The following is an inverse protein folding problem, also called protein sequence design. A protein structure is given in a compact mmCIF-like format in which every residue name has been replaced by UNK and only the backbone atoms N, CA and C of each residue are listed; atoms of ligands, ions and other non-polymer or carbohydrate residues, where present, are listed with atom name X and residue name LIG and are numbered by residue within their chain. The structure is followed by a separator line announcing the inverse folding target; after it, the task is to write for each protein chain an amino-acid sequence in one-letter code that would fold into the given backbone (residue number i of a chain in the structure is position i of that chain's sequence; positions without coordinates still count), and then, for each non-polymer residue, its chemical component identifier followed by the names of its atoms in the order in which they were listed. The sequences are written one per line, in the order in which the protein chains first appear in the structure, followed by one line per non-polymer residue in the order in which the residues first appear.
data_IF_470769060448
#
_entry.id   IF_470769060448
#
_cell.length_a   1.000
_cell.length_b   1.000
_cell.length_c   1.000
_cell.angle_alpha   90.00
_cell.angle_beta   90.00
_cell.angle_gamma   90.00
#
_symmetry.space_group_name_H-M   'P 1'
#
loop_
_entity.id
_entity.type
_entity.pdbx_description
1 polymer ?
#
# COMPACT_ATOMS: atom_id res chain seq x y z
N UNK A 1 7.57 11.02 -68.38
CA UNK A 1 7.83 10.98 -66.99
C UNK A 1 7.16 9.81 -66.35
N UNK A 2 8.07 8.57 -65.77
CA UNK A 2 7.26 7.44 -65.77
C UNK A 2 8.53 6.76 -64.20
N UNK A 3 8.38 7.10 -63.39
CA UNK A 3 8.99 6.53 -62.09
C UNK A 3 8.43 5.57 -61.36
N UNK A 4 9.61 4.29 -61.82
CA UNK A 4 9.22 2.92 -61.75
C UNK A 4 9.65 3.00 -59.77
N UNK A 5 8.09 2.44 -59.57
CA UNK A 5 8.37 2.77 -57.91
C UNK A 5 9.57 1.01 -57.10
N UNK A 6 10.30 0.31 -58.02
CA UNK A 6 11.28 -0.39 -57.94
C UNK A 6 12.55 -0.74 -58.00
N UNK A 7 12.95 0.72 -57.90
CA UNK A 7 14.29 0.72 -57.42
C UNK A 7 14.97 0.86 -55.83
N UNK A 8 15.17 -0.11 -56.14
CA UNK A 8 16.61 -0.59 -54.68
C UNK A 8 17.98 -0.24 -55.16
N UNK A 9 17.90 0.13 -53.74
CA UNK A 9 19.69 1.02 -53.98
C UNK A 9 20.17 0.13 -53.44
N UNK A 10 21.19 -0.94 -54.48
CA UNK A 10 21.91 -1.88 -54.18
C UNK A 10 23.46 -1.09 -53.37
N UNK A 11 23.35 -1.24 -51.90
CA UNK A 11 24.72 -1.32 -51.15
C UNK A 11 25.44 -0.32 -51.46
N UNK A 12 25.97 0.66 -50.17
CA UNK A 12 26.73 1.03 -50.21
C UNK A 12 26.73 1.92 -48.94
N UNK A 13 26.28 1.58 -47.64
CA UNK A 13 26.78 2.20 -46.02
C UNK A 13 26.77 1.19 -45.05
N UNK A 14 27.64 0.24 -45.22
CA UNK A 14 28.45 -0.42 -44.03
C UNK A 14 28.77 0.92 -43.26
N UNK A 15 28.54 1.12 -41.88
CA UNK A 15 28.80 1.91 -41.34
C UNK A 15 28.28 3.16 -40.56
N UNK A 16 27.05 3.52 -40.06
CA UNK A 16 26.53 3.86 -38.66
C UNK A 16 25.82 3.52 -38.24
N UNK A 17 26.09 3.10 -36.81
CA UNK A 17 25.36 2.85 -35.52
C UNK A 17 24.15 2.44 -35.52
N UNK A 18 24.10 1.10 -35.56
CA UNK A 18 23.17 0.88 -34.65
C UNK A 18 22.75 0.49 -33.42
N UNK A 19 22.35 2.20 -33.33
CA UNK A 19 21.89 2.83 -32.46
C UNK A 19 19.96 2.04 -32.74
N UNK A 20 19.93 0.83 -32.69
CA UNK A 20 18.91 0.19 -32.07
C UNK A 20 18.35 0.37 -30.89
N UNK A 21 18.43 1.18 -29.91
CA UNK A 21 17.60 0.85 -29.17
C UNK A 21 16.68 0.01 -28.90
N UNK A 22 17.24 -1.32 -28.01
CA UNK A 22 16.36 -2.36 -28.06
C UNK A 22 14.97 -2.26 -27.12
N UNK A 23 13.91 -2.19 -27.84
CA UNK A 23 12.87 -1.84 -27.35
C UNK A 23 12.53 -2.13 -26.09
N UNK A 24 12.91 -1.45 -24.33
CA UNK A 24 12.77 -2.12 -23.64
C UNK A 24 11.62 -3.22 -23.56
N UNK A 25 11.44 -4.30 -23.22
CA UNK A 25 10.54 -5.25 -23.44
C UNK A 25 9.30 -5.39 -22.37
N UNK A 26 8.24 -5.39 -22.63
CA UNK A 26 7.03 -4.80 -22.32
C UNK A 26 6.97 -5.38 -20.33
N UNK A 27 7.26 -3.97 -19.82
CA UNK A 27 6.81 -5.09 -18.12
C UNK A 27 5.35 -4.83 -18.02
N UNK A 28 5.03 -6.24 -17.11
CA UNK A 28 4.03 -5.92 -16.82
C UNK A 28 3.52 -5.76 -15.51
N UNK A 29 4.67 -5.03 -14.52
CA UNK A 29 5.65 -4.96 -13.44
C UNK A 29 3.86 -3.42 -13.04
N UNK A 30 3.94 -2.46 -14.02
CA UNK A 30 2.64 -2.11 -13.14
C UNK A 30 1.68 -2.19 -13.24
N UNK A 31 0.91 -3.53 -14.42
CA UNK A 31 -0.12 -3.96 -14.33
C UNK A 31 0.06 -5.26 -12.89
N UNK A 32 0.93 -5.78 -12.95
CA UNK A 32 0.90 -6.69 -11.51
C UNK A 32 0.72 -5.56 -10.19
N UNK A 33 1.57 -4.48 -9.92
CA UNK A 33 0.96 -3.73 -8.97
C UNK A 33 -0.29 -3.11 -9.02
N UNK A 34 -1.13 -3.05 -10.04
CA UNK A 34 -2.40 -2.25 -10.28
C UNK A 34 -3.01 -3.36 -9.58
N UNK A 35 -2.73 -4.87 -9.69
CA UNK A 35 -3.88 -5.65 -9.42
C UNK A 35 -4.04 -6.07 -8.13
N UNK A 36 -2.36 -6.23 -7.57
CA UNK A 36 -1.70 -5.96 -5.87
C UNK A 36 -2.27 -4.82 -5.23
N UNK A 37 -2.94 -3.83 -5.76
CA UNK A 37 -3.49 -2.84 -4.97
C UNK A 37 -5.24 -2.85 -5.02
N UNK A 38 -6.03 -3.79 -6.16
CA UNK A 38 -7.21 -4.03 -6.36
C UNK A 38 -7.40 -5.03 -5.32
N UNK A 39 -6.83 -6.04 -5.28
CA UNK A 39 -6.53 -6.89 -3.93
C UNK A 39 -6.62 -6.25 -2.84
N UNK A 40 -5.98 -5.47 -2.16
CA UNK A 40 -5.51 -4.63 -1.22
C UNK A 40 -7.43 -3.68 -1.11
N UNK A 41 -7.51 -3.11 -1.80
CA UNK A 41 -9.01 -2.33 -1.57
C UNK A 41 -9.84 -3.50 -1.13
N UNK A 42 -10.16 -4.95 -2.42
CA UNK A 42 -10.95 -5.65 -1.76
C UNK A 42 -10.96 -6.70 -0.79
N UNK A 43 -9.49 -6.59 0.20
CA UNK A 43 -9.30 -6.50 1.23
C UNK A 43 -9.28 -5.67 2.25
N UNK A 44 -9.50 -4.92 2.40
CA UNK A 44 -9.93 -3.95 3.24
C UNK A 44 -11.40 -3.85 3.31
N UNK A 45 -12.60 -3.84 1.60
CA UNK A 45 -13.78 -3.99 1.77
C UNK A 45 -14.31 -5.18 2.79
N UNK A 46 -13.46 -6.01 2.97
CA UNK A 46 -14.23 -7.28 3.29
C UNK A 46 -14.00 -7.12 5.24
N UNK A 47 -12.66 -6.61 5.36
CA UNK A 47 -11.92 -6.45 6.94
C UNK A 47 -13.24 -5.33 6.77
N UNK A 48 -13.59 -4.13 6.51
CA UNK A 48 -14.64 -3.18 7.01
C UNK A 48 -15.88 -4.20 7.16
N UNK A 49 -16.92 -5.01 6.23
CA UNK A 49 -17.67 -5.24 6.18
C UNK A 49 -18.09 -6.23 7.51
N UNK A 50 -16.82 -7.40 7.94
CA UNK A 50 -16.57 -8.18 9.42
C UNK A 50 -16.76 -7.63 10.08
N UNK A 51 -16.17 -6.10 10.71
CA UNK A 51 -16.29 -4.86 11.60
C UNK A 51 -17.62 -4.71 11.74
N UNK A 52 -18.37 -4.31 10.61
CA UNK A 52 -19.56 -3.72 10.72
C UNK A 52 -20.71 -4.71 11.18
N UNK A 53 -20.22 -5.86 10.44
CA UNK A 53 -21.51 -7.09 10.82
C UNK A 53 -21.01 -7.76 12.03
N UNK A 54 -20.35 -7.93 12.71
CA UNK A 54 -20.00 -7.96 13.77
C UNK A 54 -20.50 -7.39 14.75
N UNK A 55 -20.46 -6.11 14.44
CA UNK A 55 -20.67 -4.45 15.52
C UNK A 55 -22.51 -4.99 15.30
N UNK A 56 -22.88 -4.80 14.38
CA UNK A 56 -24.49 -5.00 14.17
C UNK A 56 -25.04 -6.33 14.90
N UNK A 57 -24.77 -7.43 14.81
CA UNK A 57 -24.65 -8.58 15.42
C UNK A 57 -24.76 -8.67 16.85
N UNK A 58 -23.09 -7.97 17.41
CA UNK A 58 -23.31 -7.78 18.93
C UNK A 58 -24.48 -6.62 19.47
N UNK A 59 -24.63 -5.62 18.92
CA UNK A 59 -26.03 -4.67 18.92
C UNK A 59 -26.89 -5.25 19.66
N UNK A 60 -27.28 -6.00 18.19
CA UNK A 60 -28.74 -6.79 18.28
C UNK A 60 -28.70 -8.07 19.17
N UNK A 61 -27.71 -8.84 19.98
CA UNK A 61 -27.72 -9.29 20.87
C UNK A 61 -27.50 -9.03 22.47
N UNK A 62 -27.15 -7.74 22.62
CA UNK A 62 -26.82 -6.76 23.55
C UNK A 62 -28.64 -6.63 23.86
N UNK A 63 -29.19 -6.37 23.09
CA UNK A 63 -30.64 -5.81 23.29
C UNK A 63 -31.50 -7.09 23.90
N UNK A 64 -31.08 -7.94 23.40
CA UNK A 64 -31.71 -9.63 23.77
C UNK A 64 -31.21 -9.92 24.85
N UNK A 65 -29.73 -9.80 25.13
CA UNK A 65 -29.21 -10.27 26.60
C UNK A 65 -29.65 -9.43 27.78
N UNK A 66 -29.88 -7.58 27.55
CA UNK A 66 -30.72 -6.85 27.93
C UNK A 66 -32.34 -7.17 28.33
N UNK A 67 -33.46 -7.84 27.51
CA UNK A 67 -34.08 -8.36 27.80
C UNK A 67 -34.33 -9.57 28.51
N UNK A 68 -33.53 -10.22 28.67
CA UNK A 68 -33.10 -11.89 29.16
C UNK A 68 -32.68 -11.36 30.46
N UNK A 69 -32.41 -10.39 30.91
CA UNK A 69 -31.86 -9.75 32.66
C UNK A 69 -30.70 -9.93 32.72
N UNK A 70 -29.78 -10.45 31.83
CA UNK A 70 -28.18 -10.39 31.55
C UNK A 70 -27.35 -9.39 31.88
N UNK A 71 -26.15 -8.88 32.64
CA UNK A 71 -26.09 -7.49 32.66
C UNK A 71 -24.85 -7.50 31.50
N UNK A 72 -24.06 -8.11 30.90
CA UNK A 72 -23.28 -7.94 29.97
C UNK A 72 -23.05 -9.60 29.44
N UNK A 73 -23.11 -9.83 28.26
CA UNK A 73 -22.80 -10.84 27.87
C UNK A 73 -22.30 -10.14 26.11
N UNK A 74 -20.51 -10.93 26.15
CA UNK A 74 -19.95 -10.80 24.82
C UNK A 74 -20.73 -11.96 24.25
N UNK A 75 -21.47 -11.76 22.84
CA UNK A 75 -21.71 -12.91 21.86
C UNK A 75 -19.83 -13.13 21.30
N UNK A 76 -19.63 -14.82 21.48
CA UNK A 76 -18.40 -15.01 20.89
C UNK A 76 -18.09 -14.90 19.30
N UNK A 77 -19.13 -15.27 18.97
CA UNK A 77 -19.26 -14.98 17.10
C UNK A 77 -19.29 -13.86 16.61
N UNK A 78 -19.90 -12.60 16.72
CA UNK A 78 -19.63 -11.02 16.45
C UNK A 78 -18.42 -10.95 16.58
N UNK A 79 -17.90 -11.06 18.44
CA UNK A 79 -16.56 -10.57 18.55
C UNK A 79 -15.44 -11.90 17.63
N UNK A 80 -15.60 -12.56 17.41
CA UNK A 80 -14.83 -13.38 15.88
C UNK A 80 -14.76 -12.47 14.78
N UNK A 81 -16.03 -12.01 14.18
CA UNK A 81 -16.56 -11.60 13.23
C UNK A 81 -15.23 -9.72 13.11
N UNK A 82 -15.42 -9.11 13.85
CA UNK A 82 -15.05 -8.04 14.52
C UNK A 82 -13.61 -8.46 14.44
N UNK A 83 -12.48 -9.62 15.42
CA UNK A 83 -11.23 -9.76 15.33
C UNK A 83 -11.01 -10.60 13.99
N UNK A 84 -11.90 -11.18 13.34
CA UNK A 84 -11.25 -11.73 11.79
C UNK A 84 -11.08 -10.39 11.18
N UNK A 85 -11.58 -9.39 11.30
CA UNK A 85 -11.55 -8.00 9.91
C UNK A 85 -10.85 -7.52 9.79
N UNK A 86 -9.63 -7.39 11.49
CA UNK A 86 -8.64 -6.42 11.33
C UNK A 86 -7.68 -7.41 11.03
N UNK A 87 -7.02 -8.22 10.82
CA UNK A 87 -5.98 -8.74 9.77
C UNK A 87 -6.65 -9.00 7.91
N UNK A 88 -7.53 -8.56 7.53
CA UNK A 88 -7.75 -8.14 6.48
C UNK A 88 -7.66 -6.66 6.56
N UNK A 89 -7.99 -5.47 6.81
CA UNK A 89 -7.63 -4.43 7.05
C UNK A 89 -6.15 -4.06 7.07
N UNK A 90 -5.44 -4.58 7.71
CA UNK A 90 -3.82 -4.40 8.31
C UNK A 90 -3.60 -5.18 6.52
N UNK A 91 -3.35 -5.89 6.05
CA UNK A 91 -3.25 -6.84 4.80
C UNK A 91 -3.71 -5.92 3.37
N UNK A 92 -5.17 -5.35 4.00
CA UNK A 92 -5.24 -4.52 2.41
C UNK A 92 -4.51 -3.35 2.72
N UNK A 93 -4.20 -2.55 3.80
CA UNK A 93 -3.88 -1.33 3.66
C UNK A 93 -2.32 -1.37 3.12
N UNK A 94 -1.66 -2.40 3.99
CA UNK A 94 -0.27 -2.81 3.25
C UNK A 94 -0.18 -3.14 1.82
N UNK A 95 -0.90 -3.81 0.96
CA UNK A 95 -0.67 -3.77 -0.36
C UNK A 95 -1.28 -2.64 -1.27
N UNK A 96 -2.52 -1.83 -0.34
CA UNK A 96 -3.25 -0.65 -1.20
C UNK A 96 -1.48 0.41 -1.40
N UNK A 97 -1.04 0.75 -0.25
CA UNK A 97 -0.27 1.73 -0.12
C UNK A 97 1.34 1.37 -0.43
N UNK A 98 1.67 0.45 -0.60
CA UNK A 98 2.89 -0.43 -1.25
C UNK A 98 3.72 -0.79 -0.31
N UNK A 99 3.29 -1.51 0.44
CA UNK A 99 4.16 -1.60 1.85
C UNK A 99 5.55 -0.43 2.17
N UNK A 100 6.13 0.08 1.59
CA UNK A 100 7.06 1.22 2.13
C UNK A 100 6.28 2.16 3.12
N UNK A 101 5.47 2.45 2.62
CA UNK A 101 4.41 3.73 3.03
C UNK A 101 4.07 3.34 5.10
N UNK A 102 3.81 1.79 5.24
CA UNK A 102 3.15 2.02 6.46
C UNK A 102 4.58 1.23 6.96
N UNK A 103 5.56 0.66 6.26
CA UNK A 103 6.76 0.82 7.36
C UNK A 103 7.59 1.93 7.77
N UNK A 104 7.34 3.28 7.07
CA UNK A 104 7.68 4.13 7.29
C UNK A 104 7.01 5.13 8.61
N UNK A 105 5.80 4.73 8.50
CA UNK A 105 4.66 5.12 9.95
C UNK A 105 5.16 4.64 10.78
N UNK A 106 5.58 3.40 10.72
CA UNK A 106 5.58 2.96 12.16
C UNK A 106 7.44 2.51 12.69
N UNK A 107 7.92 2.43 11.69
CA UNK A 107 9.43 2.40 12.11
C UNK A 107 10.40 3.83 12.07
N UNK A 108 9.38 4.88 11.08
CA UNK A 108 10.60 6.05 11.66
C UNK A 108 10.00 7.06 12.70
N UNK A 109 11.17 7.20 13.47
CA UNK A 109 10.84 8.66 14.18
C UNK A 109 10.10 10.12 13.06
N UNK A 110 9.13 10.58 14.18
CA UNK A 110 8.40 11.41 12.89
C UNK A 110 9.33 12.87 13.37
N UNK A 111 9.62 13.58 11.68
CA UNK A 111 9.97 14.72 11.30
C UNK A 111 10.46 16.12 12.79
N UNK A 112 9.53 15.75 13.50
CA UNK A 112 9.57 16.52 14.84
C UNK A 112 10.68 15.71 15.74
N UNK A 113 11.14 14.55 15.84
CA UNK A 113 12.04 13.87 16.51
C UNK A 113 12.92 13.57 15.93
N UNK A 114 13.50 13.76 14.61
CA UNK A 114 14.69 14.42 14.53
C UNK A 114 14.97 15.85 14.27
N UNK A 115 14.46 16.92 14.09
CA UNK A 115 14.36 18.05 14.93
C UNK A 115 14.66 18.68 15.63
N UNK A 116 14.23 17.70 16.94
CA UNK A 116 14.40 18.00 18.42
C UNK A 116 15.53 17.17 18.87
N UNK A 117 16.02 15.73 18.08
CA UNK A 117 17.07 15.44 18.55
C UNK A 117 18.30 16.27 17.71
N UNK A 118 18.61 16.67 16.59
CA UNK A 118 19.40 17.88 16.42
C UNK A 118 19.50 19.12 17.52
N UNK A 119 18.36 19.54 17.77
CA UNK A 119 18.48 21.16 18.80
C UNK A 119 18.95 20.61 20.31
N UNK A 120 18.71 19.53 20.26
CA UNK A 120 19.45 18.62 21.76
C UNK A 120 20.87 17.96 21.72
N UNK A 121 21.69 17.88 20.34
CA UNK A 121 23.15 17.83 19.86
C UNK A 121 23.66 18.66 20.08
N UNK A 122 23.18 20.24 19.44
CA UNK A 122 23.69 21.30 19.30
C UNK A 122 23.75 22.01 20.50
N UNK A 123 23.29 21.81 21.35
CA UNK A 123 23.18 22.11 22.85
C UNK A 123 24.42 21.57 23.68
N UNK A 124 24.61 20.61 22.95
CA UNK A 124 25.49 19.54 23.95
C UNK A 124 27.46 19.90 23.14
N UNK A 125 27.39 21.14 22.55
CA UNK A 125 29.06 20.83 21.65
C UNK A 125 29.41 22.26 22.57
N UNK A 126 30.56 22.12 23.33
CA UNK A 126 30.90 23.00 24.33
C UNK A 126 31.56 24.49 23.01
N UNK A 127 31.08 25.58 23.55
CA UNK A 127 31.64 26.87 22.89
C UNK A 127 32.73 27.10 23.68
N UNK A 128 33.96 26.53 22.90
CA UNK A 128 35.46 26.83 22.85
C UNK A 128 35.31 28.49 23.22
N UNK A 129 35.64 28.87 24.52
CA UNK A 129 36.30 30.68 24.29
C UNK A 129 37.40 30.76 23.92
N UNK A 130 38.07 31.56 22.98
CA UNK A 130 39.46 31.79 22.88
C UNK A 130 40.32 32.62 23.78
#
# INVERSE_FOLDING_TARGET
MNHSPYQTPIRDQDVSNSNLSNPDPPTILPFAQLGLRLLGVMLVVDGMGALLGGSVQWMLQIVEYSNAGYSTAIDPHSAGWVAGGIPYLVTGLYLITGGDTLLRVVFLPSRQQQAEMRAATEQIAPTDPK
#
